data_IF_095966477922
#
_entry.id   IF_095966477922
#
_cell.length_a   1.000
_cell.length_b   1.000
_cell.length_c   1.000
_cell.angle_alpha   90.00
_cell.angle_beta   90.00
_cell.angle_gamma   90.00
#
_symmetry.space_group_name_H-M   'P 1'
#
loop_
_entity.id
_entity.type
_entity.pdbx_description
1 polymer ?
#
# COMPACT_ATOMS: atom_id res chain seq x y z
N UNK A 1 5.27 -27.32 28.73
CA UNK A 1 6.62 -25.79 29.15
C UNK A 1 8.24 -26.03 28.50
N UNK A 2 8.31 -26.51 27.77
CA UNK A 2 9.99 -26.43 27.17
C UNK A 2 10.21 -26.99 26.07
N UNK A 3 10.19 -26.11 24.92
CA UNK A 3 10.42 -25.99 23.33
C UNK A 3 10.10 -25.37 22.38
N UNK A 4 9.66 -23.59 22.86
CA UNK A 4 10.15 -22.41 21.98
C UNK A 4 10.70 -21.79 22.24
N UNK A 5 11.61 -21.87 22.92
CA UNK A 5 13.34 -21.02 22.47
C UNK A 5 14.19 -21.57 22.08
N UNK A 6 14.26 -22.46 21.10
CA UNK A 6 15.03 -23.28 19.97
C UNK A 6 14.99 -22.62 18.65
N UNK A 7 14.20 -21.93 18.06
CA UNK A 7 13.69 -21.66 16.94
C UNK A 7 13.96 -20.54 16.27
N UNK A 8 14.34 -19.46 17.54
CA UNK A 8 14.63 -18.31 17.27
C UNK A 8 16.19 -18.30 16.72
N UNK A 9 17.18 -18.87 17.77
CA UNK A 9 18.30 -18.90 17.28
C UNK A 9 18.76 -19.43 15.82
N UNK A 10 17.99 -19.76 14.72
CA UNK A 10 18.63 -20.07 13.45
C UNK A 10 17.99 -19.53 12.26
N UNK A 11 17.65 -18.14 12.42
CA UNK A 11 17.64 -17.33 11.66
C UNK A 11 18.64 -15.76 11.99
N UNK A 12 19.00 -15.52 12.80
CA UNK A 12 19.96 -14.67 13.45
C UNK A 12 21.44 -14.91 13.09
N UNK A 13 21.69 -16.62 12.72
CA UNK A 13 23.05 -16.98 12.01
C UNK A 13 23.54 -16.96 10.24
N UNK A 14 22.44 -16.26 9.33
CA UNK A 14 23.21 -15.97 8.14
C UNK A 14 23.90 -14.29 8.06
N UNK A 15 24.31 -13.91 8.89
CA UNK A 15 24.60 -12.93 8.58
C UNK A 15 25.65 -11.93 9.01
N UNK A 16 26.90 -13.06 8.60
CA UNK A 16 28.36 -12.86 9.08
C UNK A 16 29.21 -13.71 8.49
N UNK A 17 29.57 -13.83 7.00
CA UNK A 17 30.69 -13.75 6.59
C UNK A 17 31.20 -12.50 5.62
N UNK A 18 31.90 -11.54 6.88
CA UNK A 18 33.03 -10.67 6.31
C UNK A 18 33.68 -11.29 4.86
N UNK A 19 33.90 -10.74 3.87
CA UNK A 19 34.99 -11.08 3.09
C UNK A 19 35.82 -9.29 3.32
N UNK A 20 36.79 -9.72 3.60
CA UNK A 20 38.21 -9.53 4.05
C UNK A 20 38.78 -8.54 2.49
N UNK A 21 38.25 -7.60 2.20
CA UNK A 21 39.15 -7.21 0.67
C UNK A 21 39.98 -6.05 0.62
N UNK A 22 41.69 -5.99 0.67
CA UNK A 22 42.60 -5.36 0.73
C UNK A 22 42.17 -3.77 0.43
N UNK A 23 42.19 -2.76 0.75
CA UNK A 23 42.44 -1.40 0.01
C UNK A 23 43.83 -1.55 -0.13
N UNK A 24 44.15 -1.27 -1.46
CA UNK A 24 44.94 -0.41 -2.06
C UNK A 24 44.65 0.92 -2.43
N UNK A 25 45.73 1.69 -1.46
CA UNK A 25 45.46 3.32 -1.31
C UNK A 25 46.32 3.58 -2.67
N UNK A 26 45.52 4.02 -3.25
CA UNK A 26 46.13 5.03 -4.17
C UNK A 26 45.86 6.70 -4.00
N UNK A 27 47.35 7.17 -3.39
CA UNK A 27 47.09 8.59 -2.84
C UNK A 27 46.91 9.11 -4.52
N UNK A 28 45.41 9.79 -4.64
CA UNK A 28 45.70 10.87 -5.67
C UNK A 28 45.41 11.98 -4.85
N UNK A 29 45.74 13.02 -5.41
CA UNK A 29 45.12 14.91 -4.95
C UNK A 29 44.16 15.15 -4.82
N UNK A 30 43.91 15.90 -3.07
CA UNK A 30 42.95 16.63 -3.08
C UNK A 30 42.28 17.56 -4.05
N UNK A 31 41.58 16.89 -4.68
CA UNK A 31 40.10 17.68 -5.45
C UNK A 31 39.68 18.19 -4.57
N UNK A 32 39.72 19.75 -4.73
CA UNK A 32 38.66 21.07 -3.81
C UNK A 32 37.09 20.20 -4.11
N UNK A 33 36.29 19.39 -3.02
CA UNK A 33 35.37 19.12 -2.68
C UNK A 33 33.89 20.41 -3.20
N UNK A 34 33.61 20.24 -4.27
CA UNK A 34 31.88 21.05 -4.63
C UNK A 34 31.69 21.26 -3.12
N UNK A 35 31.04 22.50 -2.98
CA UNK A 35 30.26 22.92 -1.97
C UNK A 35 29.25 22.56 -1.97
N UNK A 36 28.55 21.80 -0.97
CA UNK A 36 27.22 21.57 -0.48
C UNK A 36 26.14 22.47 -1.74
N UNK A 37 25.66 21.25 -2.34
CA UNK A 37 24.43 22.32 -3.30
C UNK A 37 23.20 22.88 -1.93
N UNK A 38 22.94 24.14 -2.17
CA UNK A 38 21.69 24.84 -1.15
C UNK A 38 20.54 23.79 -0.97
N UNK A 39 20.22 23.61 0.27
CA UNK A 39 19.07 22.60 0.86
C UNK A 39 17.98 23.01 -0.13
N UNK A 40 17.22 21.75 -1.11
CA UNK A 40 15.91 22.24 -1.67
C UNK A 40 15.15 22.72 -0.96
N UNK A 41 14.47 24.04 -1.64
CA UNK A 41 13.61 25.04 -1.10
C UNK A 41 12.09 24.55 -0.99
N UNK A 42 11.91 24.34 0.15
CA UNK A 42 10.07 23.37 0.40
C UNK A 42 8.84 24.46 -0.24
N UNK A 43 8.14 23.32 -0.63
CA UNK A 43 7.25 23.85 -1.55
C UNK A 43 6.13 24.53 -0.58
N UNK A 44 6.18 24.01 1.08
CA UNK A 44 5.37 24.39 2.37
C UNK A 44 3.95 23.47 2.09
N UNK A 45 3.40 23.91 3.48
CA UNK A 45 2.31 22.65 3.46
C UNK A 45 0.97 23.53 2.49
N UNK A 46 -0.10 22.72 2.43
CA UNK A 46 -0.94 23.34 1.44
C UNK A 46 -0.18 22.93 -0.78
N UNK A 47 0.53 23.10 -0.64
CA UNK A 47 1.45 23.12 -1.94
C UNK A 47 0.70 22.25 -3.01
N UNK A 48 0.00 21.39 -2.74
CA UNK A 48 -1.10 20.18 -3.05
C UNK A 48 -1.69 20.61 -3.66
N UNK A 49 -2.76 21.96 -3.10
CA UNK A 49 -3.88 22.17 -3.05
C UNK A 49 -5.21 21.45 -2.97
N UNK A 50 -6.24 21.21 -3.50
CA UNK A 50 -7.02 19.84 -3.48
C UNK A 50 -6.33 18.63 -3.84
N UNK A 51 -5.37 18.00 -4.97
CA UNK A 51 -4.89 17.38 -5.02
C UNK A 51 -4.18 16.30 -3.81
N UNK A 52 -4.54 15.03 -3.61
CA UNK A 52 -4.51 14.34 -2.62
C UNK A 52 -2.74 13.94 -2.54
N UNK A 53 -2.19 14.39 -1.81
CA UNK A 53 -0.29 13.97 -1.95
C UNK A 53 -0.72 13.01 -0.29
N UNK A 54 -0.62 12.09 -0.46
CA UNK A 54 -0.95 10.93 0.78
C UNK A 54 0.77 10.73 0.81
N UNK A 55 1.38 11.86 1.37
CA UNK A 55 2.73 11.44 2.23
C UNK A 55 2.60 10.71 3.50
N UNK A 56 2.44 9.87 3.80
CA UNK A 56 2.26 9.32 5.24
C UNK A 56 3.43 8.33 6.05
N UNK A 57 3.47 8.51 7.04
CA UNK A 57 4.20 7.57 7.77
C UNK A 57 3.39 6.18 7.75
N UNK A 58 4.61 5.20 6.97
CA UNK A 58 4.24 3.80 7.06
C UNK A 58 3.76 3.03 8.26
N UNK A 59 3.89 1.60 8.63
CA UNK A 59 3.61 0.85 9.14
C UNK A 59 4.95 0.75 9.85
N UNK A 60 5.63 0.75 9.32
CA UNK A 60 7.21 0.44 9.29
C UNK A 60 7.85 1.76 9.97
N UNK A 61 7.27 2.85 10.28
CA UNK A 61 8.03 3.87 10.55
C UNK A 61 9.04 3.72 12.04
N UNK A 62 7.95 3.17 13.34
CA UNK A 62 8.19 2.85 14.58
C UNK A 62 9.48 1.97 14.79
N UNK A 63 9.72 0.98 13.55
CA UNK A 63 10.72 0.43 13.86
C UNK A 63 11.98 0.18 13.60
N UNK A 64 11.93 1.75 12.04
CA UNK A 64 12.79 2.23 11.24
C UNK A 64 13.21 3.52 12.43
N UNK A 65 12.75 3.98 13.08
CA UNK A 65 13.05 5.17 14.04
C UNK A 65 13.67 4.44 15.84
N UNK A 66 13.41 3.62 15.99
CA UNK A 66 14.00 2.17 17.04
C UNK A 66 15.24 1.95 16.71
N UNK A 67 15.46 1.96 15.86
CA UNK A 67 17.46 1.60 15.09
C UNK A 67 18.09 2.64 14.84
N UNK A 68 17.35 4.12 15.73
CA UNK A 68 18.07 5.33 15.78
C UNK A 68 18.38 5.86 14.89
N UNK A 69 17.63 5.44 13.31
CA UNK A 69 17.60 6.29 12.26
C UNK A 69 17.13 8.12 12.56
N UNK A 70 17.52 8.87 11.90
CA UNK A 70 16.44 10.27 11.96
C UNK A 70 16.65 10.28 10.39
N UNK A 71 15.80 10.88 10.12
CA UNK A 71 15.62 12.02 9.27
C UNK A 71 15.91 12.90 8.96
N UNK A 72 16.10 13.68 7.73
CA UNK A 72 16.63 14.86 7.43
C UNK A 72 16.35 15.41 5.88
N UNK A 73 15.61 16.84 5.88
CA UNK A 73 15.58 17.35 4.33
C UNK A 73 16.89 18.02 4.28
N UNK A 74 17.79 18.48 5.58
CA UNK A 74 18.89 19.33 5.09
C UNK A 74 18.31 20.36 5.74
N UNK A 75 17.19 20.89 6.15
CA UNK A 75 16.78 21.99 6.73
C UNK A 75 16.02 21.68 8.49
N UNK A 76 15.66 20.80 8.57
CA UNK A 76 15.04 20.24 9.45
C UNK A 76 15.23 18.71 10.17
N UNK A 77 15.11 18.17 11.19
CA UNK A 77 15.45 16.49 11.52
C UNK A 77 14.40 16.15 12.47
N UNK A 78 14.00 14.91 11.90
CA UNK A 78 12.75 14.16 12.19
C UNK A 78 13.60 12.90 13.36
N UNK A 79 13.19 12.88 14.47
CA UNK A 79 13.52 11.39 15.76
C UNK A 79 12.09 10.81 15.84
N UNK A 80 11.01 11.63 15.56
CA UNK A 80 9.76 10.49 16.05
C UNK A 80 8.48 10.80 15.14
N UNK A 81 7.65 9.42 14.61
CA UNK A 81 6.86 9.63 14.33
C UNK A 81 5.68 10.88 13.91
N UNK A 82 5.53 11.92 14.62
CA UNK A 82 5.18 13.20 14.42
C UNK A 82 6.23 13.90 13.69
N UNK A 83 7.56 13.88 14.31
CA UNK A 83 8.12 14.53 13.64
C UNK A 83 8.56 14.14 11.59
N UNK A 84 8.67 12.99 11.53
CA UNK A 84 8.52 12.67 9.99
C UNK A 84 7.41 13.03 9.47
N UNK A 85 6.20 12.91 9.93
CA UNK A 85 4.69 13.78 9.15
C UNK A 85 4.39 14.74 9.33
N UNK A 86 5.26 15.59 10.11
CA UNK A 86 5.65 17.31 10.12
C UNK A 86 6.47 17.50 8.76
N UNK A 87 7.44 16.81 8.62
CA UNK A 87 8.54 16.75 7.50
C UNK A 87 7.92 16.61 6.46
N UNK A 88 6.91 15.78 5.97
CA UNK A 88 6.27 15.44 4.78
C UNK A 88 5.11 16.55 4.50
N UNK A 89 4.21 16.91 5.76
CA UNK A 89 3.40 18.59 5.48
C UNK A 89 4.31 19.51 4.71
N UNK A 90 5.64 19.54 4.97
CA UNK A 90 6.69 20.86 4.15
C UNK A 90 6.52 20.44 2.68
N UNK A 91 6.44 19.11 2.44
CA UNK A 91 6.48 18.90 1.11
C UNK A 91 4.75 18.75 0.55
N UNK A 92 3.83 19.10 1.14
CA UNK A 92 2.49 19.32 1.10
C UNK A 92 1.69 17.98 0.94
N UNK A 93 1.81 17.39 1.87
CA UNK A 93 1.14 16.30 2.55
C UNK A 93 -0.35 16.41 3.04
N UNK A 94 -0.99 16.31 2.68
CA UNK A 94 -2.71 16.96 3.61
C UNK A 94 -3.16 15.88 3.48
N UNK A 95 -2.83 14.54 3.83
CA UNK A 95 -4.03 13.51 4.55
C UNK A 95 -2.26 12.44 5.44
N UNK A 96 -3.04 11.89 6.63
CA UNK A 96 -2.21 10.65 6.76
C UNK A 96 -3.23 9.39 6.00
N UNK A 97 -2.24 8.10 6.25
CA UNK A 97 -2.88 7.10 5.91
C UNK A 97 -2.51 6.28 6.85
N UNK A 98 -3.72 5.14 7.12
CA UNK A 98 -2.87 3.96 7.62
C UNK A 98 -3.85 2.55 6.99
N UNK A 99 -2.94 1.62 6.79
CA UNK A 99 -3.83 0.00 6.51
C UNK A 99 -4.16 -0.70 8.14
N UNK A 100 -5.30 -0.92 7.75
CA UNK A 100 -5.81 -1.72 8.95
C UNK A 100 -6.46 -3.17 8.97
N UNK A 101 -5.42 -4.01 9.61
CA UNK A 101 -6.08 -5.46 9.44
C UNK A 101 -7.16 -5.81 10.37
N UNK A 102 -7.57 -6.73 10.29
CA UNK A 102 -8.64 -7.21 11.44
C UNK A 102 -7.88 -7.65 12.86
N UNK A 103 -6.82 -7.64 12.85
CA UNK A 103 -6.11 -7.90 14.47
C UNK A 103 -6.09 -6.70 14.73
N UNK A 104 -6.42 -6.64 16.51
CA UNK A 104 -6.75 -5.07 16.68
C UNK A 104 -5.14 -4.73 17.90
N UNK A 105 -4.00 -5.91 18.31
CA UNK A 105 -2.87 -5.63 18.53
C UNK A 105 -1.99 -5.62 17.90
N UNK A 106 -1.12 -5.23 18.62
CA UNK A 106 0.43 -5.38 17.63
C UNK A 106 0.76 -6.85 17.18
N UNK A 107 1.43 -7.03 16.11
CA UNK A 107 2.00 -7.89 15.68
C UNK A 107 3.21 -7.89 14.72
N UNK A 108 4.26 -8.78 15.55
CA UNK A 108 5.76 -8.49 14.58
C UNK A 108 5.65 -9.11 13.49
N UNK A 109 6.34 -8.08 12.63
CA UNK A 109 6.90 -8.93 11.42
C UNK A 109 6.70 -7.98 9.81
N UNK A 110 5.75 -7.94 9.05
CA UNK A 110 5.60 -7.38 8.02
C UNK A 110 4.73 -5.79 7.69
N UNK A 111 5.50 -5.10 8.81
CA UNK A 111 4.55 -3.76 9.81
C UNK A 111 3.86 -3.94 10.60
N UNK A 112 3.13 -2.71 11.51
CA UNK A 112 2.40 -2.79 12.23
C UNK A 112 0.93 -2.32 11.67
N UNK A 113 0.40 -3.25 11.09
CA UNK A 113 -0.99 -3.14 10.84
C UNK A 113 -2.34 -2.97 11.48
N UNK A 114 -1.99 -3.24 12.86
CA UNK A 114 -3.51 -3.29 13.91
C UNK A 114 -4.61 -2.01 14.04
N UNK A 115 -4.92 -2.58 13.89
CA UNK A 115 -6.13 -1.69 14.49
C UNK A 115 -5.98 -0.76 15.44
N UNK A 116 -4.87 -0.93 16.57
CA UNK A 116 -4.16 0.34 17.42
C UNK A 116 -3.67 1.21 16.73
N UNK A 117 -2.87 0.11 15.50
CA UNK A 117 -1.80 1.27 15.15
C UNK A 117 -2.60 2.11 14.65
N UNK A 118 -4.01 1.95 13.84
CA UNK A 118 -4.57 2.63 13.05
C UNK A 118 -5.48 4.18 14.24
N UNK A 119 -5.47 3.78 15.02
CA UNK A 119 -6.01 4.93 15.99
C UNK A 119 -5.28 5.87 16.24
N UNK A 120 -3.10 5.00 16.39
CA UNK A 120 -2.57 6.16 16.35
C UNK A 120 -2.34 6.91 15.36
N UNK A 121 -2.55 6.63 14.35
CA UNK A 121 -2.59 7.33 13.06
C UNK A 121 -3.70 8.28 12.88
N UNK A 122 -5.13 8.02 13.19
CA UNK A 122 -5.96 8.44 13.68
C UNK A 122 -5.79 9.91 14.52
N UNK A 123 -4.98 10.21 15.60
CA UNK A 123 -4.72 10.66 16.79
C UNK A 123 -3.29 11.37 16.29
N UNK A 124 -3.04 11.03 15.34
CA UNK A 124 -1.86 12.02 14.86
C UNK A 124 -2.49 12.77 13.56
N UNK A 125 -3.55 12.19 13.01
CA UNK A 125 -3.80 13.22 12.08
C UNK A 125 -4.45 14.36 12.53
N UNK A 126 -5.40 13.99 13.48
CA UNK A 126 -5.92 14.66 14.42
C UNK A 126 -5.66 16.08 14.44
N UNK A 127 -4.08 15.35 15.55
CA UNK A 127 -3.57 16.29 16.15
C UNK A 127 -2.39 17.31 15.31
N UNK A 128 -2.59 17.20 13.88
CA UNK A 128 -2.11 17.56 12.75
C UNK A 128 -2.92 18.43 11.86
N UNK A 129 -4.18 18.07 12.45
CA UNK A 129 -5.14 19.20 11.20
C UNK A 129 -5.24 18.74 9.95
N UNK A 130 -5.07 17.39 9.62
CA UNK A 130 -4.84 16.39 8.38
C UNK A 130 -6.29 15.64 8.91
N UNK A 131 -6.36 15.51 7.35
CA UNK A 131 -7.38 14.63 6.80
C UNK A 131 -6.90 12.90 7.22
N UNK A 132 -7.98 11.83 7.38
CA UNK A 132 -7.32 10.97 7.82
C UNK A 132 -8.25 9.78 6.35
N UNK A 133 -7.16 8.77 5.98
CA UNK A 133 -7.30 7.61 4.93
C UNK A 133 -7.08 6.26 5.75
N UNK A 134 -8.02 5.66 6.50
CA UNK A 134 -7.99 4.22 6.84
C UNK A 134 -8.31 3.51 5.44
N UNK A 135 -7.55 2.47 5.95
CA UNK A 135 -8.09 1.67 4.53
C UNK A 135 -8.12 -0.11 5.39
N UNK A 136 -9.62 -0.51 5.24
CA UNK A 136 -9.94 -1.62 6.06
C UNK A 136 -9.44 -2.85 5.16
N UNK A 137 -8.41 -3.26 5.43
CA UNK A 137 -7.48 -4.50 4.47
C UNK A 137 -8.83 -5.83 4.31
N UNK A 138 -9.51 -6.05 5.22
CA UNK A 138 -10.29 -7.47 5.51
C UNK A 138 -9.18 -8.71 5.39
N UNK A 139 -8.18 -8.51 6.38
CA UNK A 139 -7.05 -9.67 6.08
C UNK A 139 -6.57 -9.59 7.99
N UNK A 140 -6.26 -10.67 8.33
CA UNK A 140 -6.24 -10.62 9.58
C UNK A 140 -4.74 -10.13 9.24
N UNK A 141 -3.36 -10.45 9.66
CA UNK A 141 -2.78 -9.11 9.63
C UNK A 141 -1.77 -8.65 8.02
N UNK A 142 -1.82 -8.87 7.25
CA UNK A 142 -1.97 -8.21 5.72
C UNK A 142 -2.27 -9.26 4.74
N UNK A 143 -2.24 -8.77 3.77
CA UNK A 143 -2.69 -8.87 2.51
C UNK A 143 -2.68 -8.47 1.02
N UNK A 144 -2.37 -8.84 0.04
CA UNK A 144 -2.16 -8.23 -1.27
C UNK A 144 -2.71 -9.17 -2.37
N UNK A 145 -2.09 -8.46 -3.39
CA UNK A 145 -2.93 -9.67 -5.07
C UNK A 145 -2.07 -10.87 -4.77
N UNK A 146 -1.22 -11.16 -4.23
CA UNK A 146 -0.10 -12.02 -3.93
C UNK A 146 -1.11 -13.25 -3.13
N UNK A 147 -1.68 -12.62 -2.21
CA UNK A 147 -2.54 -13.78 -1.02
C UNK A 147 -3.55 -12.39 -0.46
N UNK A 148 -4.28 -13.22 0.07
CA UNK A 148 -5.67 -12.51 0.21
C UNK A 148 -6.37 -13.25 1.99
N UNK A 149 -5.89 -13.09 2.50
CA UNK A 149 -6.16 -14.60 3.91
C UNK A 149 -7.45 -13.95 4.36
N UNK A 150 -7.61 -15.00 5.25
CA UNK A 150 -8.79 -15.11 5.99
C UNK A 150 -8.89 -13.68 6.53
N UNK A 151 -9.68 -12.94 7.43
CA UNK A 151 -10.09 -12.33 8.50
C UNK A 151 -9.97 -12.96 9.88
N UNK A 152 -9.51 -11.99 10.83
CA UNK A 152 -9.58 -12.62 11.88
C UNK A 152 -10.45 -12.00 12.73
N UNK A 153 -11.27 -12.44 13.62
CA UNK A 153 -11.90 -11.64 14.09
C UNK A 153 -12.36 -11.91 15.85
N UNK A 154 -11.29 -12.66 16.43
CA UNK A 154 -11.10 -13.42 17.59
C UNK A 154 -11.38 -12.28 18.80
N UNK A 155 -10.55 -10.94 18.87
CA UNK A 155 -10.16 -9.63 19.42
C UNK A 155 -11.62 -9.48 19.18
N UNK A 156 -12.91 -9.40 18.65
CA UNK A 156 -14.26 -8.66 18.32
C UNK A 156 -15.10 -9.50 19.40
N UNK A 157 -15.07 -9.89 20.53
CA UNK A 157 -16.23 -10.43 21.29
C UNK A 157 -17.35 -10.01 21.00
N UNK A 158 -17.96 -8.75 20.77
CA UNK A 158 -19.43 -8.54 19.84
C UNK A 158 -19.62 -9.04 18.73
N UNK A 159 -18.58 -9.18 17.81
CA UNK A 159 -18.87 -10.31 16.28
C UNK A 159 -19.33 -11.66 16.81
N UNK A 160 -20.19 -12.24 16.08
CA UNK A 160 -21.00 -13.75 16.68
C UNK A 160 -20.60 -14.42 15.57
N UNK A 161 -19.51 -15.15 15.43
CA UNK A 161 -19.42 -16.23 13.97
C UNK A 161 -19.51 -17.25 14.50
N UNK A 162 -21.04 -17.76 13.45
CA UNK A 162 -21.52 -19.04 13.78
C UNK A 162 -20.97 -19.90 13.39
N UNK A 163 -19.59 -20.25 13.08
CA UNK A 163 -18.38 -21.04 12.47
C UNK A 163 -16.93 -20.69 12.37
N UNK A 164 -15.91 -21.16 12.05
CA UNK A 164 -14.72 -20.41 11.49
C UNK A 164 -14.67 -19.56 10.46
N UNK A 165 -14.26 -19.00 10.27
CA UNK A 165 -14.34 -18.06 8.83
C UNK A 165 -14.52 -18.79 7.61
N UNK A 166 -13.75 -19.71 7.35
CA UNK A 166 -13.32 -20.67 6.27
C UNK A 166 -14.60 -21.92 6.12
N UNK A 167 -15.57 -21.64 6.78
CA UNK A 167 -16.72 -22.74 6.81
C UNK A 167 -17.99 -21.61 6.55
N UNK A 168 -17.69 -20.27 6.23
CA UNK A 168 -18.98 -19.83 6.38
C UNK A 168 -19.63 -19.81 4.78
N UNK A 169 -20.92 -19.55 4.69
CA UNK A 169 -21.40 -18.95 3.17
C UNK A 169 -21.01 -17.29 3.32
N UNK A 170 -21.12 -16.59 2.22
CA UNK A 170 -21.17 -15.08 1.68
C UNK A 170 -22.18 -14.70 2.64
N UNK A 171 -23.31 -15.14 2.54
CA UNK A 171 -24.50 -14.62 3.33
C UNK A 171 -24.33 -14.91 4.86
N UNK A 172 -23.74 -15.81 5.68
CA UNK A 172 -23.14 -15.49 6.69
C UNK A 172 -22.10 -14.38 7.39
N UNK A 173 -21.25 -14.36 5.92
CA UNK A 173 -20.39 -13.26 6.27
C UNK A 173 -20.40 -11.84 6.19
N UNK A 174 -21.36 -11.48 5.60
CA UNK A 174 -22.10 -10.32 4.64
C UNK A 174 -22.37 -9.91 6.45
N UNK A 175 -23.50 -9.80 7.36
CA UNK A 175 -23.66 -9.14 8.96
C UNK A 175 -22.28 -9.01 9.57
N UNK A 176 -21.55 -10.53 9.66
CA UNK A 176 -20.52 -9.98 10.13
C UNK A 176 -19.75 -8.93 9.80
N UNK A 177 -18.96 -8.55 8.21
CA UNK A 177 -18.48 -7.56 7.88
C UNK A 177 -19.25 -6.34 8.11
N UNK A 178 -21.00 -6.04 8.57
CA UNK A 178 -21.38 -4.95 8.38
C UNK A 178 -21.05 -4.76 9.66
N UNK A 179 -21.07 -5.82 10.67
CA UNK A 179 -20.84 -5.16 11.91
C UNK A 179 -19.34 -4.77 11.98
N UNK A 180 -18.61 -5.46 11.64
CA UNK A 180 -17.16 -5.11 11.75
C UNK A 180 -16.78 -3.31 11.29
N UNK A 181 -17.28 -3.06 10.24
CA UNK A 181 -17.19 -2.45 9.54
C UNK A 181 -17.83 -0.81 10.31
N UNK A 182 -19.12 -1.32 11.24
CA UNK A 182 -19.46 -0.18 12.01
C UNK A 182 -18.51 0.18 13.48
N UNK A 183 -18.34 -1.02 14.16
CA UNK A 183 -17.69 -1.09 14.98
C UNK A 183 -15.88 -0.30 14.89
N UNK A 184 -15.34 -0.40 14.05
CA UNK A 184 -14.11 0.20 13.61
C UNK A 184 -13.90 1.49 13.00
N UNK A 185 -15.25 2.19 12.20
CA UNK A 185 -15.62 3.05 11.70
C UNK A 185 -15.77 3.89 13.33
N UNK A 186 -17.23 3.38 13.98
CA UNK A 186 -16.74 4.48 15.59
C UNK A 186 -15.88 4.93 16.50
N UNK A 187 -14.81 3.89 16.38
CA UNK A 187 -13.71 3.95 17.30
C UNK A 187 -12.74 4.90 16.58
N UNK A 188 -12.38 4.75 15.23
CA UNK A 188 -11.60 5.84 14.37
C UNK A 188 -12.63 7.30 14.59
N UNK A 189 -14.10 7.06 14.55
CA UNK A 189 -14.67 8.56 14.29
C UNK A 189 -14.95 9.30 15.91
N UNK A 190 -14.48 8.24 17.01
CA UNK A 190 -14.12 8.66 18.29
C UNK A 190 -13.38 9.33 18.89
N UNK A 191 -11.78 9.28 17.98
CA UNK A 191 -10.72 9.85 17.85
C UNK A 191 -10.80 11.07 17.86
N UNK A 192 -11.73 11.58 17.03
CA UNK A 192 -12.56 13.43 16.66
C UNK A 192 -11.78 13.34 14.95
N UNK A 193 -11.05 12.74 14.60
CA UNK A 193 -10.30 12.91 13.47
C UNK A 193 -11.56 13.18 12.24
N UNK A 194 -11.29 13.87 11.35
CA UNK A 194 -12.19 13.92 9.84
C UNK A 194 -11.49 12.95 8.63
N UNK A 195 -12.31 11.52 9.12
CA UNK A 195 -12.11 10.98 7.95
C UNK A 195 -12.25 11.40 6.25
N UNK A 196 -10.99 11.08 5.21
CA UNK A 196 -11.24 11.76 4.24
C UNK A 196 -11.73 11.20 3.02
N UNK A 197 -12.00 9.65 3.06
CA UNK A 197 -12.24 8.60 2.75
C UNK A 197 -12.10 6.81 3.23
N UNK A 198 -12.99 6.25 2.97
CA UNK A 198 -12.52 4.57 4.08
C UNK A 198 -11.90 4.18 2.59
N UNK A 199 -11.15 3.62 2.49
CA UNK A 199 -10.71 2.16 1.68
C UNK A 199 -10.73 1.31 2.11
N UNK A 200 -11.53 0.45 0.83
CA UNK A 200 -12.02 -1.14 1.41
C UNK A 200 -10.94 -1.50 0.24
N UNK A 201 -10.43 -2.73 1.40
CA UNK A 201 -9.69 -3.51 0.88
C UNK A 201 -8.23 -3.18 0.45
N UNK A 202 -6.84 -4.31 -0.30
CA UNK A 202 -5.86 -3.53 -0.80
C UNK A 202 -5.75 -4.99 -1.41
N UNK A 203 -5.49 -3.95 -2.78
CA UNK A 203 -5.32 -4.96 -3.96
C UNK A 203 -6.42 -6.01 -4.28
N UNK A 204 -7.17 -6.17 -4.76
CA UNK A 204 -8.55 -7.00 -4.11
C UNK A 204 -9.06 -7.18 -5.53
N UNK A 205 -8.37 -7.18 -6.34
CA UNK A 205 -8.80 -7.27 -7.94
C UNK A 205 -8.74 -8.96 -8.13
N UNK A 206 -7.93 -9.75 -7.10
CA UNK A 206 -7.95 -11.03 -7.24
C UNK A 206 -8.63 -11.57 -6.24
N UNK A 207 -9.36 -11.02 -5.43
CA UNK A 207 -10.43 -11.14 -4.13
C UNK A 207 -10.07 -10.51 -2.72
N UNK A 208 -10.94 -10.69 -1.74
CA UNK A 208 -10.44 -10.46 -0.17
C UNK A 208 -11.10 -11.15 0.91
N UNK A 209 -10.69 -10.67 2.05
CA UNK A 209 -11.38 -11.54 3.39
C UNK A 209 -11.51 -13.19 3.21
N UNK A 210 -10.09 -13.49 2.24
CA UNK A 210 -10.27 -15.10 2.33
C UNK A 210 -10.86 -15.67 0.85
N UNK A 211 -12.07 -14.95 0.45
CA UNK A 211 -12.98 -15.11 -0.52
C UNK A 211 -11.98 -14.56 -2.01
N UNK A 212 -11.08 -15.96 -2.29
CA UNK A 212 -9.58 -15.69 -3.11
C UNK A 212 -8.97 -16.88 -3.54
N UNK A 213 -8.30 -16.77 -4.82
CA UNK A 213 -7.86 -17.98 -4.88
C UNK A 213 -6.47 -18.53 -4.27
N UNK A 214 -5.95 -19.61 -3.98
CA UNK A 214 -4.93 -19.91 -3.57
C UNK A 214 -3.38 -19.08 -3.90
N UNK A 215 -2.87 -18.66 -2.76
CA UNK A 215 -2.00 -17.58 -2.57
C UNK A 215 -0.40 -17.97 -3.76
N UNK A 216 0.52 -16.96 -4.15
CA UNK A 216 1.61 -17.50 -4.66
C UNK A 216 1.99 -18.24 -3.56
N UNK A 217 2.59 -19.29 -3.99
CA UNK A 217 4.04 -20.43 -3.25
C UNK A 217 4.80 -19.17 -2.59
N UNK A 218 4.83 -19.30 -1.04
CA UNK A 218 5.26 -18.44 -0.16
C UNK A 218 4.57 -17.18 0.31
N UNK A 219 3.93 -16.69 -0.42
CA UNK A 219 3.31 -15.00 -0.42
C UNK A 219 2.41 -14.79 1.39
N UNK A 220 1.73 -16.15 1.40
CA UNK A 220 1.15 -16.45 2.63
C UNK A 220 2.20 -16.82 4.18
N UNK A 221 3.40 -17.54 3.73
CA UNK A 221 3.81 -17.71 4.55
C UNK A 221 4.50 -16.92 5.63
N UNK A 222 5.06 -16.15 5.50
CA UNK A 222 5.61 -15.13 5.66
C UNK A 222 4.82 -13.96 6.55
N UNK A 223 3.13 -13.58 5.69
CA UNK A 223 2.49 -12.32 6.69
C UNK A 223 1.09 -12.54 6.90
N UNK A 224 0.84 -14.13 6.90
CA UNK A 224 -0.45 -14.52 7.71
C UNK A 224 -0.54 -15.58 8.43
N UNK A 225 0.80 -15.84 9.17
CA UNK A 225 1.10 -16.64 10.32
C UNK A 225 1.89 -17.90 10.12
N UNK A 226 2.19 -18.34 8.70
CA UNK A 226 3.20 -19.45 8.56
C UNK A 226 2.12 -20.66 7.23
N UNK A 227 3.03 -21.26 6.68
CA UNK A 227 2.64 -22.38 5.83
C UNK A 227 1.06 -22.95 5.95
N UNK A 228 -0.05 -22.84 5.10
CA UNK A 228 -0.82 -23.87 5.53
C UNK A 228 -1.90 -22.31 6.40
N UNK A 229 -1.79 -21.57 6.31
CA UNK A 229 -2.38 -20.23 6.96
C UNK A 229 -4.22 -20.25 6.17
N UNK A 230 -3.66 -19.68 4.74
CA UNK A 230 -4.42 -19.23 3.89
C UNK A 230 -5.28 -21.04 3.63
N UNK A 231 -6.36 -20.39 3.49
CA UNK A 231 -7.51 -21.30 3.03
C UNK A 231 -8.92 -20.75 2.28
N UNK A 232 -9.06 -20.53 1.13
CA UNK A 232 -10.19 -20.03 0.48
C UNK A 232 -11.71 -20.78 1.24
N UNK A 233 -12.71 -20.15 1.17
CA UNK A 233 -13.87 -20.81 2.42
C UNK A 233 -14.38 -21.92 1.31
N UNK A 234 -14.78 -23.19 2.41
CA UNK A 234 -15.64 -24.21 1.75
C UNK A 234 -16.89 -23.91 1.11
N UNK A 235 -18.06 -22.44 1.91
CA UNK A 235 -19.01 -22.61 1.90
C UNK A 235 -18.88 -21.56 0.38
N UNK A 236 -18.41 -20.82 0.16
CA UNK A 236 -18.40 -19.74 -1.16
C UNK A 236 -18.68 -21.06 -2.71
N UNK A 237 -17.53 -21.12 -3.47
CA UNK A 237 -17.92 -21.09 -4.68
C UNK A 237 -16.29 -22.46 -4.98
N UNK A 238 -16.76 -23.57 -4.66
CA UNK A 238 -15.53 -24.69 -4.83
C UNK A 238 -14.85 -24.22 -5.55
N UNK A 239 -14.52 -23.74 -7.15
CA UNK A 239 -13.52 -23.45 -8.02
C UNK A 239 -12.57 -22.52 -7.57
N UNK A 240 -13.05 -21.78 -6.69
CA UNK A 240 -11.79 -20.88 -5.84
C UNK A 240 -10.68 -21.49 -5.37
N UNK A 241 -11.33 -22.54 -4.80
CA UNK A 241 -9.81 -23.12 -3.72
C UNK A 241 -8.82 -23.99 -4.95
N UNK A 242 -9.22 -24.26 -5.87
CA UNK A 242 -9.01 -24.78 -7.05
C UNK A 242 -8.07 -24.10 -8.05
N UNK A 243 -8.03 -22.62 -7.76
CA UNK A 243 -7.79 -21.73 -8.83
C UNK A 243 -6.53 -21.46 -7.99
N UNK A 244 -5.31 -20.98 -8.20
CA UNK A 244 -4.15 -19.99 -8.30
C UNK A 244 -3.68 -19.13 -8.44
N UNK A 245 -3.47 -17.96 -7.20
CA UNK A 245 -2.98 -16.49 -8.09
C UNK A 245 -2.52 -16.59 -9.60
N UNK A 246 -1.17 -17.95 -9.31
CA UNK A 246 -0.46 -18.33 -10.50
C UNK A 246 -0.50 -18.55 -11.37
N UNK A 247 -1.92 -19.32 -11.70
CA UNK A 247 -2.47 -20.00 -12.91
C UNK A 247 -3.54 -18.37 -13.11
N UNK A 248 -4.19 -18.26 -12.47
CA UNK A 248 -4.79 -16.38 -13.13
C UNK A 248 -3.31 -15.41 -14.14
N UNK A 249 -2.64 -15.46 -13.20
CA UNK A 249 -1.66 -14.46 -13.55
C UNK A 249 -0.71 -15.46 -15.13
N UNK A 250 -0.93 -16.36 -15.33
CA UNK A 250 -0.39 -16.88 -16.38
C UNK A 250 -1.44 -16.88 -17.43
N UNK A 251 -2.78 -16.86 -17.34
CA UNK A 251 -3.49 -16.35 -18.24
C UNK A 251 -3.45 -15.60 -18.98
N UNK A 252 -3.85 -15.49 -20.36
CA UNK A 252 -4.26 -13.90 -20.97
C UNK A 252 -5.69 -12.92 -21.02
N UNK A 253 -5.55 -11.81 -21.11
CA UNK A 253 -6.62 -11.51 -20.60
C UNK A 253 -7.93 -11.76 -19.92
N UNK A 254 -8.94 -12.24 -21.20
CA UNK A 254 -9.72 -12.27 -21.38
C UNK A 254 -10.43 -13.26 -20.85
N UNK A 255 -9.75 -14.97 -20.56
CA UNK A 255 -9.96 -16.07 -19.66
C UNK A 255 -10.05 -15.53 -18.32
N UNK A 256 -8.90 -14.88 -18.17
CA UNK A 256 -8.62 -14.66 -16.66
C UNK A 256 -9.84 -13.24 -15.67
N UNK A 257 -10.46 -12.71 -16.87
CA UNK A 257 -11.57 -11.56 -16.62
C UNK A 257 -12.84 -12.22 -16.14
N UNK A 258 -12.98 -13.76 -17.45
CA UNK A 258 -14.04 -14.52 -17.43
C UNK A 258 -14.40 -15.07 -16.45
N UNK A 259 -13.37 -16.05 -15.87
CA UNK A 259 -12.92 -16.54 -14.62
C UNK A 259 -13.22 -15.83 -13.39
N UNK A 260 -12.55 -14.52 -13.15
CA UNK A 260 -13.09 -13.93 -11.79
C UNK A 260 -14.58 -13.25 -12.16
N UNK A 261 -14.96 -12.53 -13.40
CA UNK A 261 -16.13 -12.82 -13.27
C UNK A 261 -16.83 -13.59 -12.73
N UNK A 262 -16.95 -14.70 -12.68
CA UNK A 262 -17.86 -15.86 -12.62
C UNK A 262 -17.73 -16.44 -11.58
N UNK A 263 -16.56 -16.06 -10.49
CA UNK A 263 -16.08 -16.93 -9.61
C UNK A 263 -16.09 -16.25 -8.15
N UNK A 264 -15.25 -14.62 -8.28
CA UNK A 264 -14.55 -13.63 -7.25
C UNK A 264 -15.75 -12.58 -7.26
N UNK A 265 -15.64 -11.85 -8.39
CA UNK A 265 -15.92 -10.59 -8.40
C UNK A 265 -17.62 -10.27 -7.81
N UNK A 266 -18.48 -11.10 -7.96
CA UNK A 266 -19.64 -11.26 -6.95
C UNK A 266 -20.28 -11.43 -5.90
N UNK A 267 -18.92 -12.12 -5.20
CA UNK A 267 -18.90 -12.61 -4.15
C UNK A 267 -18.12 -11.46 -3.55
N UNK A 268 -16.91 -10.61 -4.01
CA UNK A 268 -16.45 -9.28 -3.71
C UNK A 268 -16.94 -8.14 -3.75
N UNK A 269 -18.04 -8.13 -4.44
CA UNK A 269 -18.87 -6.23 -4.18
C UNK A 269 -19.84 -6.83 -3.35
N UNK A 270 -20.32 -7.60 -2.70
CA UNK A 270 -21.09 -8.23 -2.22
C UNK A 270 -20.30 -7.76 -0.54
N UNK A 271 -19.38 -8.42 -0.79
CA UNK A 271 -18.35 -8.64 0.60
C UNK A 271 -18.13 -6.82 1.31
N UNK A 272 -17.85 -5.80 0.43
CA UNK A 272 -17.06 -4.77 0.20
C UNK A 272 -18.49 -3.68 0.70
N UNK A 273 -19.44 -3.98 0.16
CA UNK A 273 -21.05 -3.50 0.23
C UNK A 273 -20.97 -3.54 1.97
N UNK A 274 -21.18 -4.80 2.25
CA UNK A 274 -21.56 -5.15 3.81
C UNK A 274 -20.42 -4.33 4.35
N UNK A 275 -19.66 -3.92 4.32
CA UNK A 275 -18.32 -3.04 5.58
C UNK A 275 -18.73 -1.48 4.73
N UNK A 276 -19.30 -1.01 3.82
CA UNK A 276 -19.57 0.13 3.14
C UNK A 276 -20.93 0.50 3.98
N UNK A 277 -22.06 -0.34 4.03
CA UNK A 277 -23.02 -0.43 5.10
C UNK A 277 -22.84 -0.49 6.07
N UNK A 278 -22.10 -0.89 7.02
CA UNK A 278 -21.56 -0.78 8.61
C UNK A 278 -21.03 0.22 8.64
N UNK A 279 -20.29 0.78 8.12
CA UNK A 279 -19.34 2.10 8.08
C UNK A 279 -20.06 3.29 7.96
N UNK A 280 -21.37 3.45 6.98
CA UNK A 280 -22.35 4.62 6.80
C UNK A 280 -23.41 4.32 8.19
N UNK A 281 -23.62 3.41 8.54
CA UNK A 281 -24.51 3.56 9.79
C UNK A 281 -23.76 4.45 10.88
N UNK A 282 -22.57 4.61 10.75
CA UNK A 282 -22.22 5.34 11.98
C UNK A 282 -21.55 6.84 11.13
N UNK A 283 -21.14 6.71 10.06
CA UNK A 283 -21.10 7.86 8.77
C UNK A 283 -21.82 8.03 8.32
N UNK A 284 -22.91 8.43 7.97
CA UNK A 284 -24.10 8.65 7.20
C UNK A 284 -23.14 9.29 5.78
N UNK A 285 -22.34 10.07 5.84
CA UNK A 285 -21.64 10.85 4.88
C UNK A 285 -20.28 9.96 4.57
N UNK A 286 -19.88 9.16 4.57
CA UNK A 286 -19.03 8.16 4.62
C UNK A 286 -18.78 8.20 2.75
N UNK A 287 -17.51 8.21 2.18
CA UNK A 287 -17.35 8.22 1.10
C UNK A 287 -16.00 6.72 0.86
N UNK A 288 -16.03 5.77 -0.09
CA UNK A 288 -15.36 5.16 -0.28
C UNK A 288 -14.33 5.25 -1.58
N UNK A 289 -13.25 4.31 -1.06
CA UNK A 289 -12.13 4.12 -2.41
C UNK A 289 -12.32 2.56 -2.22
N UNK A 290 -11.76 1.84 -3.11
CA UNK A 290 -10.77 0.49 -3.30
C UNK A 290 -9.92 0.60 -4.37
N UNK A 291 -8.94 -0.16 -4.36
CA UNK A 291 -7.66 -0.39 -5.15
C UNK A 291 -7.43 -2.04 -5.93
N UNK A 292 -7.15 -1.87 -7.03
CA UNK A 292 -6.76 -2.92 -7.84
C UNK A 292 -4.93 -3.11 -8.02
N UNK A 293 -4.55 -4.28 -8.02
CA UNK A 293 -2.90 -4.45 -8.12
C UNK A 293 -2.31 -3.29 -8.96
N UNK A 294 -1.31 -3.65 -8.98
CA UNK A 294 -0.28 -3.53 -10.28
C UNK A 294 -0.61 -4.01 -11.71
N UNK A 295 -1.19 -5.43 -11.78
CA UNK A 295 -1.77 -6.23 -12.82
C UNK A 295 -2.54 -5.36 -13.39
N UNK A 296 -3.80 -5.04 -12.76
CA UNK A 296 -4.98 -4.70 -13.25
C UNK A 296 -4.64 -3.24 -13.70
N UNK A 297 -3.61 -1.98 -13.10
CA UNK A 297 -2.86 -1.14 -13.30
C UNK A 297 -2.91 -0.49 -14.82
N UNK A 298 -2.31 -2.08 -15.37
CA UNK A 298 -1.32 -1.74 -16.98
C UNK A 298 -2.02 -2.52 -17.89
N UNK A 299 -3.61 -3.18 -17.26
CA UNK A 299 -4.65 -3.71 -18.09
C UNK A 299 -6.09 -2.74 -18.32
N UNK A 300 -6.20 -2.06 -19.84
CA UNK A 300 -6.98 -1.21 -19.40
C UNK A 300 -8.60 -2.24 -19.63
N UNK A 301 -8.61 -3.08 -19.76
CA UNK A 301 -9.89 -3.74 -19.84
C UNK A 301 -10.18 -4.66 -18.99
N UNK A 302 -9.32 -5.08 -18.05
CA UNK A 302 -9.32 -5.88 -16.79
C UNK A 302 -9.72 -4.90 -15.54
N UNK A 303 -8.86 -3.79 -15.48
CA UNK A 303 -9.43 -2.65 -14.45
C UNK A 303 -10.50 -2.00 -14.63
N UNK A 304 -11.18 -1.41 -16.04
CA UNK A 304 -12.69 -1.77 -15.97
C UNK A 304 -13.45 -2.05 -15.46
N UNK A 305 -12.94 -3.62 -16.45
CA UNK A 305 -13.87 -5.04 -15.99
C UNK A 305 -14.38 -4.85 -14.48
N UNK A 306 -13.19 -4.84 -13.63
CA UNK A 306 -13.38 -4.95 -11.89
C UNK A 306 -14.19 -4.15 -11.94
N UNK A 307 -14.23 -2.58 -11.94
CA UNK A 307 -15.00 -1.53 -11.19
C UNK A 307 -16.16 -1.72 -11.92
N UNK A 308 -16.61 -1.68 -13.08
CA UNK A 308 -18.20 -2.04 -13.55
C UNK A 308 -18.77 -3.55 -12.71
N UNK A 309 -17.71 -4.39 -12.56
CA UNK A 309 -18.78 -5.78 -11.68
C UNK A 309 -19.15 -5.34 -10.21
N UNK A 310 -18.16 -5.03 -9.81
CA UNK A 310 -18.53 -4.04 -8.66
C UNK A 310 -19.41 -3.08 -8.16
N UNK A 311 -19.71 -2.58 -9.64
CA UNK A 311 -20.67 -1.47 -9.79
C UNK A 311 -22.16 -2.25 -9.47
N UNK A 312 -22.27 -3.21 -10.39
CA UNK A 312 -23.20 -4.14 -10.82
C UNK A 312 -23.50 -4.96 -9.94
N UNK A 313 -22.41 -5.65 -9.18
CA UNK A 313 -22.95 -6.29 -7.74
C UNK A 313 -22.95 -5.17 -6.70
N UNK A 314 -23.73 -3.95 -6.77
CA UNK A 314 -23.97 -3.28 -5.93
C UNK A 314 -23.32 -2.42 -4.41
N UNK A 315 -21.54 -2.62 -5.38
CA UNK A 315 -20.61 -1.51 -4.72
C UNK A 315 -20.03 -0.44 -5.26
N UNK A 316 -20.55 0.69 -5.22
CA UNK A 316 -20.22 1.36 -5.95
C UNK A 316 -19.05 2.37 -5.50
N UNK A 317 -17.48 2.24 -5.55
CA UNK A 317 -16.38 3.33 -4.72
C UNK A 317 -16.46 4.49 -5.58
N UNK A 318 -16.59 5.72 -4.40
CA UNK A 318 -16.34 7.50 -5.04
C UNK A 318 -15.54 7.39 -5.54
N UNK A 319 -14.32 6.67 -5.31
CA UNK A 319 -12.60 6.93 -5.80
C UNK A 319 -12.45 5.85 -6.28
N UNK A 320 -11.74 5.76 -7.40
CA UNK A 320 -10.72 4.44 -8.10
C UNK A 320 -9.61 3.99 -7.65
N UNK A 321 -9.05 3.36 -7.05
CA UNK A 321 -7.91 2.79 -6.95
C UNK A 321 -6.88 2.17 -7.58
N UNK A 322 -5.46 2.45 -7.81
CA UNK A 322 -4.83 1.92 -8.36
C UNK A 322 -3.22 1.89 -7.68
N UNK A 323 -2.83 0.27 -7.62
CA UNK A 323 -1.27 -0.15 -7.40
C UNK A 323 -0.35 0.04 -8.59
N UNK A 324 0.62 1.39 -8.86
CA UNK A 324 1.54 1.13 -9.88
C UNK A 324 3.05 1.22 -9.32
N UNK A 325 3.62 0.40 -9.65
CA UNK A 325 4.71 -0.31 -9.44
C UNK A 325 5.45 -0.91 -10.72
N UNK A 326 6.03 -0.01 -11.55
CA UNK A 326 6.63 0.10 -13.22
C UNK A 326 7.77 -0.52 -13.24
N UNK A 327 8.46 -0.84 -11.87
CA UNK A 327 9.74 -1.65 -12.15
C UNK A 327 9.71 -2.71 -11.56
N UNK A 328 8.39 -3.62 -11.51
CA UNK A 328 8.35 -4.77 -10.48
C UNK A 328 8.11 -5.76 -11.96
N UNK A 329 7.77 -5.19 -13.41
CA UNK A 329 7.65 -6.28 -14.21
C UNK A 329 8.41 -5.58 -15.72
N UNK A 330 9.10 -6.41 -16.78
CA UNK A 330 9.22 -5.86 -17.78
C UNK A 330 7.95 -5.59 -18.88
N UNK A 331 7.04 -5.90 -18.32
CA UNK A 331 5.50 -6.04 -19.53
C UNK A 331 4.58 -5.23 -18.80
N UNK A 332 3.15 -4.55 -19.49
CA UNK A 332 3.75 -4.38 -20.95
C UNK A 332 5.23 -3.31 -21.08
N UNK A 333 5.65 -3.35 -21.91
CA UNK A 333 7.04 -2.84 -22.92
C UNK A 333 6.91 -0.91 -22.47
N UNK A 334 6.29 -0.71 -22.71
CA UNK A 334 5.29 0.57 -22.23
C UNK A 334 4.21 0.68 -21.26
N UNK A 335 4.97 0.32 -19.54
CA UNK A 335 4.00 0.44 -18.72
C UNK A 335 3.74 1.36 -18.22
N UNK A 336 4.26 2.74 -18.23
CA UNK A 336 3.74 3.98 -17.99
C UNK A 336 2.72 4.00 -19.00
N UNK A 337 2.57 4.30 -20.23
CA UNK A 337 1.57 4.67 -21.56
C UNK A 337 -0.09 3.58 -20.83
N UNK A 338 0.63 2.16 -20.80
CA UNK A 338 -0.78 1.63 -20.29
C UNK A 338 -1.07 2.04 -19.10
N UNK A 339 -0.13 1.86 -18.07
CA UNK A 339 -1.30 3.03 -17.01
C UNK A 339 -1.94 4.05 -17.37
N UNK A 340 -1.21 4.76 -18.13
CA UNK A 340 -2.10 5.86 -18.22
C UNK A 340 -3.35 5.91 -19.17
N UNK A 341 -3.08 4.92 -19.89
CA UNK A 341 -4.51 4.75 -20.88
C UNK A 341 -5.75 3.93 -19.91
N UNK A 342 -5.60 3.06 -18.68
CA UNK A 342 -6.14 2.24 -17.90
C UNK A 342 -6.88 3.40 -17.01
N UNK A 343 -6.07 4.41 -16.59
CA UNK A 343 -6.33 5.47 -15.40
C UNK A 343 -7.78 5.77 -16.54
N UNK A 344 -7.06 6.83 -17.51
CA UNK A 344 -7.84 7.50 -18.73
C UNK A 344 -9.34 6.64 -18.97
N UNK A 345 -9.35 5.38 -19.32
CA UNK A 345 -10.56 4.98 -19.83
C UNK A 345 -11.02 4.45 -18.88
N UNK A 346 -10.68 4.44 -17.17
CA UNK A 346 -11.99 3.82 -16.47
C UNK A 346 -12.70 5.41 -15.96
N UNK A 347 -11.83 6.61 -15.23
CA UNK A 347 -12.34 7.87 -15.46
C UNK A 347 -13.33 7.96 -16.59
N UNK A 348 -13.06 7.93 -17.56
CA UNK A 348 -14.07 8.23 -18.72
C UNK A 348 -15.25 7.20 -18.59
N UNK A 349 -15.00 6.10 -18.57
CA UNK A 349 -15.95 5.43 -18.66
C UNK A 349 -17.25 5.21 -17.31
N UNK A 350 -16.48 5.15 -16.41
CA UNK A 350 -17.08 5.27 -14.93
C UNK A 350 -17.29 6.96 -14.59
N UNK A 351 -17.12 7.68 -15.12
CA UNK A 351 -17.35 9.14 -14.56
C UNK A 351 -16.81 9.61 -13.10
N UNK A 352 -15.65 8.53 -12.39
CA UNK A 352 -15.70 8.48 -10.94
C UNK A 352 -13.50 9.57 -10.79
N UNK A 353 -13.33 10.16 -9.93
CA UNK A 353 -11.51 10.04 -10.30
C UNK A 353 -10.85 8.92 -9.51
N UNK A 354 -10.07 8.98 -10.22
CA UNK A 354 -8.90 8.05 -10.05
C UNK A 354 -7.53 8.49 -9.05
N UNK A 355 -7.31 7.39 -7.81
CA UNK A 355 -6.34 7.41 -7.07
C UNK A 355 -5.12 6.61 -7.27
N UNK A 356 -4.21 6.83 -7.57
CA UNK A 356 -2.79 6.06 -7.21
C UNK A 356 -2.80 5.81 -5.84
N UNK A 357 -3.38 4.74 -5.35
CA UNK A 357 -2.97 4.37 -4.10
C UNK A 357 -2.24 3.61 -3.86
N UNK A 358 -1.03 3.16 -4.51
CA UNK A 358 0.16 3.03 -4.13
C UNK A 358 1.08 3.33 -5.26
N UNK A 359 1.87 3.63 -4.87
CA UNK A 359 3.40 3.58 -5.83
C UNK A 359 4.55 3.57 -5.44
N UNK A 360 5.78 3.12 -6.38
CA UNK A 360 6.58 2.65 -5.85
C UNK A 360 7.78 2.92 -7.24
N UNK A 361 8.89 3.55 -7.38
CA UNK A 361 9.75 3.32 -7.89
C UNK A 361 11.18 3.30 -7.36
N UNK A 362 11.91 2.82 -7.99
CA UNK A 362 13.52 2.70 -7.37
C UNK A 362 14.33 3.76 -7.40
N UNK A 363 15.36 4.50 -6.66
CA UNK A 363 15.90 5.60 -6.76
C UNK A 363 16.96 4.94 -7.50
N UNK A 364 17.42 3.59 -7.35
CA UNK A 364 19.14 2.80 -7.35
C UNK A 364 18.20 1.32 -7.65
N UNK A 365 19.74 0.47 -8.08
CA UNK A 365 19.27 -0.47 -8.33
C UNK A 365 18.65 -1.62 -7.27
N UNK A 366 17.63 -2.26 -6.79
CA UNK A 366 17.35 -3.27 -5.85
C UNK A 366 17.98 -4.34 -5.62
N UNK A 367 19.35 -4.06 -4.40
CA UNK A 367 20.07 -5.84 -4.49
C UNK A 367 19.50 -7.10 -3.57
N UNK A 368 18.63 -6.70 -2.45
CA UNK A 368 17.96 -7.67 -1.64
C UNK A 368 17.19 -7.27 -1.46
N UNK A 369 16.48 -8.51 -0.12
CA UNK A 369 15.21 -8.80 0.05
C UNK A 369 14.27 -9.03 -1.17
N UNK A 370 12.68 -9.25 -0.69
CA UNK A 370 11.33 -9.66 -1.63
C UNK A 370 11.84 -8.72 -2.74
N UNK A 371 11.76 -7.53 -3.13
CA UNK A 371 12.04 -6.52 -4.05
C UNK A 371 13.20 -6.63 -4.79
N UNK A 372 13.96 -7.43 -4.98
CA UNK A 372 15.13 -7.71 -5.52
C UNK A 372 15.11 -7.60 -6.86
N UNK A 373 14.37 -8.38 -7.66
CA UNK A 373 13.91 -8.50 -8.60
C UNK A 373 13.17 -7.18 -9.88
N UNK A 374 12.41 -6.39 -8.72
CA UNK A 374 12.26 -5.03 -9.56
C UNK A 374 13.04 -4.16 -9.61
N UNK A 375 13.79 -4.49 -10.73
CA UNK A 375 14.76 -3.54 -10.89
C UNK A 375 14.44 -2.96 -13.04
N UNK A 376 13.16 -3.40 -13.23
CA UNK A 376 12.86 -3.01 -14.71
C UNK A 376 12.48 -1.33 -14.54
N UNK A 377 13.35 -0.59 -15.53
CA UNK A 377 13.57 0.86 -15.67
C UNK A 377 12.15 0.51 -16.39
N UNK A 378 12.07 1.99 -16.41
CA UNK A 378 11.26 2.76 -17.72
C UNK A 378 12.10 3.64 -18.81
N UNK A 379 12.10 3.41 -19.92
CA UNK A 379 12.95 4.22 -20.68
C UNK A 379 12.89 5.74 -20.52
N UNK A 380 12.21 6.45 -20.24
CA UNK A 380 12.90 7.86 -19.93
C UNK A 380 13.35 8.24 -18.21
N UNK A 381 12.49 7.11 -17.49
CA UNK A 381 13.26 7.21 -16.03
C UNK A 381 14.00 6.59 -15.41
N UNK A 382 15.60 6.55 -15.67
CA UNK A 382 16.61 5.51 -15.14
C UNK A 382 16.61 5.26 -13.73
N UNK A 383 16.74 4.38 -13.29
CA UNK A 383 16.88 3.65 -11.77
C UNK A 383 18.09 4.66 -10.69
N UNK A 384 17.40 5.96 -10.85
CA UNK A 384 18.22 6.92 -9.91
C UNK A 384 17.51 7.91 -9.50
N UNK A 385 18.27 8.49 -8.31
CA UNK A 385 17.15 9.45 -6.98
C UNK A 385 16.47 10.72 -8.54
N UNK A 386 17.34 11.31 -9.46
CA UNK A 386 16.36 11.88 -10.63
C UNK A 386 15.41 11.34 -11.57
N UNK A 387 16.00 10.05 -11.43
CA UNK A 387 15.02 9.65 -12.72
C UNK A 387 13.63 9.20 -11.71
N UNK A 388 13.86 8.84 -10.04
CA UNK A 388 12.43 8.39 -9.42
C UNK A 388 11.72 9.84 -9.12
N UNK A 389 12.21 11.11 -9.19
CA UNK A 389 11.77 12.46 -8.62
C UNK A 389 11.00 13.10 -10.05
N UNK A 390 11.33 12.94 -11.65
CA UNK A 390 11.09 13.22 -12.74
C UNK A 390 10.24 12.00 -12.96
N UNK A 391 10.07 11.15 -12.61
CA UNK A 391 8.98 9.88 -12.91
C UNK A 391 7.63 10.53 -12.09
N UNK A 392 7.92 10.94 -10.39
CA UNK A 392 6.69 11.46 -9.55
C UNK A 392 5.94 12.81 -10.20
N UNK A 393 7.27 13.70 -10.60
CA UNK A 393 6.68 14.94 -11.01
C UNK A 393 5.86 15.03 -12.62
N UNK A 394 6.41 13.98 -12.78
CA UNK A 394 5.46 13.77 -14.35
C UNK A 394 4.49 13.01 -14.18
N UNK A 395 3.71 11.85 -13.14
CA UNK A 395 2.50 11.32 -13.13
C UNK A 395 1.85 12.54 -12.59
N UNK A 396 1.80 13.78 -11.20
CA UNK A 396 1.54 14.58 -10.64
C UNK A 396 1.00 15.59 -11.60
N UNK A 397 1.73 16.03 -12.59
CA UNK A 397 1.74 16.54 -13.65
C UNK A 397 0.38 16.18 -14.38
N UNK A 398 0.35 15.10 -14.64
CA UNK A 398 0.01 14.74 -15.77
C UNK A 398 -1.74 14.11 -15.12
N UNK A 399 -1.91 13.56 -14.22
CA UNK A 399 -2.53 12.97 -13.47
C UNK A 399 -3.61 14.45 -13.06
N UNK A 400 -3.21 15.80 -12.66
CA UNK A 400 -3.78 16.99 -12.41
C UNK A 400 -5.26 17.06 -12.88
N UNK A 401 -4.50 16.82 -14.80
CA UNK A 401 -5.20 17.11 -15.97
C UNK A 401 -6.12 15.66 -16.27
N UNK A 402 -5.84 14.38 -15.78
CA UNK A 402 -6.43 13.24 -16.50
C UNK A 402 -7.62 12.60 -15.62
N UNK A 403 -8.29 13.44 -14.44
CA UNK A 403 -9.24 13.02 -13.71
C UNK A 403 -8.05 11.85 -12.15
N UNK A 404 -7.08 12.15 -12.20
CA UNK A 404 -6.21 11.82 -10.93
C UNK A 404 -6.40 12.87 -9.83
N UNK A 405 -7.22 12.03 -8.59
CA UNK A 405 -7.68 12.63 -7.12
C UNK A 405 -6.49 13.05 -6.67
N UNK A 406 -5.25 11.98 -6.60
CA UNK A 406 -4.12 12.18 -6.13
C UNK A 406 -3.36 11.08 -5.82
N UNK A 407 -1.19 10.85 -5.04
CA UNK A 407 -0.79 9.93 -5.21
C UNK A 407 -0.72 9.49 -4.12
N UNK A 408 -0.16 8.26 -3.65
CA UNK A 408 0.55 7.61 -2.20
C UNK A 408 1.60 6.79 -2.44
N UNK A 409 2.85 7.51 -2.24
CA UNK A 409 4.14 6.59 -2.58
C UNK A 409 3.99 5.93 -0.93
N UNK A 410 3.87 4.76 -1.10
CA UNK A 410 3.89 3.79 -0.49
C UNK A 410 5.09 3.59 0.40
N UNK A 411 5.19 3.33 1.88
CA UNK A 411 6.22 3.62 2.54
C UNK A 411 7.32 3.94 2.30
N UNK A 412 6.99 5.91 2.27
CA UNK A 412 8.00 6.86 1.48
C UNK A 412 8.90 6.92 2.72
N UNK A 413 8.97 6.76 3.98
CA UNK A 413 9.96 6.95 4.70
C UNK A 413 11.21 5.54 4.89
N UNK A 414 10.37 4.23 4.39
CA UNK A 414 11.02 2.92 5.09
C UNK A 414 12.25 2.57 4.49
N UNK A 415 13.35 3.24 5.36
CA UNK A 415 14.33 2.85 4.99
C UNK A 415 14.98 1.35 5.71
N UNK A 416 14.13 0.23 5.49
CA UNK A 416 14.51 -1.03 5.72
C UNK A 416 15.30 -1.80 4.55
N UNK A 417 16.03 -2.54 4.49
CA UNK A 417 16.59 -3.79 3.41
C UNK A 417 15.37 -3.92 1.91
N UNK A 418 15.77 -4.21 1.37
CA UNK A 418 14.75 -4.44 0.32
C UNK A 418 14.12 -3.27 -0.25
N UNK A 419 13.91 -2.31 0.78
CA UNK A 419 12.50 -1.32 0.53
C UNK A 419 13.41 0.11 0.21
N UNK A 420 14.62 0.44 1.02
CA UNK A 420 15.14 1.40 0.67
C UNK A 420 15.13 2.26 -0.02
N UNK A 421 15.31 1.62 -1.75
CA UNK A 421 15.76 1.84 -2.97
C UNK A 421 14.57 2.76 -3.31
N UNK A 422 13.39 2.27 -3.13
CA UNK A 422 12.04 2.94 -3.19
C UNK A 422 11.81 4.04 -2.39
N UNK A 423 12.30 3.96 -1.12
CA UNK A 423 11.83 5.14 -0.34
C UNK A 423 12.60 7.04 -0.92
N UNK A 424 11.59 8.10 -0.16
CA UNK A 424 11.67 9.23 -0.55
C UNK A 424 13.08 9.71 0.36
N UNK A 425 13.77 8.60 1.09
CA UNK A 425 14.60 9.53 1.66
C UNK A 425 15.98 8.14 1.29
N UNK A 426 17.24 8.98 1.60
CA UNK A 426 18.33 8.20 1.35
C UNK A 426 19.61 7.55 2.85
N UNK A 427 19.08 6.64 3.31
CA UNK A 427 19.72 6.28 4.19
C UNK A 427 21.45 5.67 4.41
N UNK A 428 22.03 6.91 5.37
CA UNK A 428 23.50 6.41 5.33
C UNK A 428 23.73 6.87 6.37
N UNK A 429 24.38 5.77 6.95
CA UNK A 429 24.65 5.49 8.78
C UNK A 429 23.24 5.56 9.49
N UNK A 430 23.59 6.78 10.28
CA UNK A 430 22.03 6.83 11.51
C UNK A 430 21.54 8.28 10.71
N UNK A 431 21.68 7.99 9.51
CA UNK A 431 20.56 9.76 9.04
C UNK A 431 20.09 8.73 7.90
N UNK A 432 19.17 9.31 7.49
CA UNK A 432 18.09 9.55 6.12
C UNK A 432 17.98 10.68 5.44
N UNK A 433 18.49 10.77 4.18
CA UNK A 433 18.38 12.14 4.18
C UNK A 433 17.34 12.59 2.50
N UNK A 434 16.58 13.74 2.59
CA UNK A 434 15.44 13.33 1.76
C UNK A 434 15.99 13.46 0.28
N UNK A 435 15.61 12.51 -0.64
CA UNK A 435 15.74 12.79 -2.27
C UNK A 435 15.27 13.65 -2.72
N UNK A 436 15.35 14.20 -4.20
CA UNK A 436 14.80 15.17 -4.97
C UNK A 436 13.18 14.94 -5.02
N UNK A 437 13.18 13.30 -5.12
CA UNK A 437 11.31 12.60 -5.11
C UNK A 437 10.53 13.44 -4.18
N UNK A 438 11.18 13.15 -3.03
CA UNK A 438 10.40 14.50 -1.60
C UNK A 438 9.55 15.60 -2.27
N UNK A 439 10.28 16.20 -2.68
CA UNK A 439 9.60 17.40 -3.52
C UNK A 439 8.73 17.41 -5.21
N UNK A 440 9.13 16.14 -5.64
CA UNK A 440 8.67 15.89 -6.88
C UNK A 440 7.39 16.24 -7.26
N UNK A 441 6.16 15.54 -6.45
CA UNK A 441 5.18 15.04 -6.94
C UNK A 441 4.17 16.77 -6.27
N UNK A 442 4.90 17.55 -5.08
CA UNK A 442 4.05 19.40 -5.32
C UNK A 442 4.67 19.81 -6.29
N UNK A 443 5.57 19.51 -6.51
CA UNK A 443 6.38 20.71 -8.20
C UNK A 443 5.53 20.60 -9.29
N UNK A 444 5.31 18.91 -9.55
CA UNK A 444 4.44 18.65 -10.19
C UNK A 444 3.01 18.94 -10.47
N UNK A 445 2.32 19.05 -9.26
CA UNK A 445 1.21 19.39 -9.12
C UNK A 445 0.98 21.45 -9.59
N UNK A 446 1.95 21.68 -9.12
CA UNK A 446 1.82 23.35 -9.23
C UNK A 446 2.55 23.46 -10.66
N UNK A 447 2.56 23.01 -11.45
CA UNK A 447 3.18 23.05 -13.01
C UNK A 447 2.81 22.24 -14.22
N UNK A 448 1.21 22.24 -14.26
CA UNK A 448 0.53 21.19 -15.26
C UNK A 448 0.58 21.46 -16.51
#
# INVERSE_FOLDING_TARGET
MRNKETRFAKSALLLTAVASVAFLVVCGQPGSTPAPAPPPSRPGPGAAGNFRLSLSVSPFTEQVLDTGLVFTDGIDTARTTEGVQRLFMQYGANEVYARIATTRTYTVGFGDHSLTRGLERAHLAQSLGLRFNPELGLFNIYGDVTCQPPPDFHEYPQLQLPGPWTSLTVDQMLPILHSYGAIVAREILDTGVQVRIWDLGNEVDFGAAGVAPQPLPGACDDTAGGPGWYRAPDGVDPAIGQMSVLTLLNMTEAPRIAWLQAHIWPHLSRLLAAVAEGIRSVDAGARFSTHVSGVSAVLPTQGAAFFQAMKDGGYSPDELGFSFYPSSSSQPPDRLQAFKDTVTGVHTQLARPVFIAEFGYPAETVREGAFSSWNFALSQYPLTPQGQADLLRHLASWGSGAGVSGIRPWGPETAVPGWAPFALFAPQGNTATARPSLRAIADGVRSP
#
